data_IF_844420066190
#
_entry.id   IF_844420066190
#
_cell.length_a   1.000
_cell.length_b   1.000
_cell.length_c   1.000
_cell.angle_alpha   90.00
_cell.angle_beta   90.00
_cell.angle_gamma   90.00
#
_symmetry.space_group_name_H-M   'P 1'
#
loop_
_entity.id
_entity.type
_entity.pdbx_description
1 polymer ?
#
# COMPACT_ATOMS: atom_id res chain seq x y z
N UNK A 1 13.19 -26.84 19.39
CA UNK A 1 14.09 -25.74 18.25
C UNK A 1 14.74 -26.34 17.53
N UNK A 2 13.60 -25.95 15.86
CA UNK A 2 13.89 -26.21 14.52
C UNK A 2 14.93 -25.10 13.99
N UNK A 3 16.47 -25.68 13.74
CA UNK A 3 17.65 -24.95 13.28
C UNK A 3 16.95 -25.11 12.02
N UNK A 4 16.31 -23.59 11.04
CA UNK A 4 16.27 -23.55 10.07
C UNK A 4 17.55 -23.04 9.42
N UNK A 5 17.90 -24.34 8.59
CA UNK A 5 19.12 -23.88 7.39
C UNK A 5 18.73 -23.41 6.45
N UNK A 6 19.30 -22.23 6.44
CA UNK A 6 18.95 -21.86 4.51
C UNK A 6 19.05 -22.77 3.53
N UNK A 7 17.58 -22.52 3.06
CA UNK A 7 17.82 -23.41 1.48
C UNK A 7 17.98 -22.76 0.28
N UNK A 8 19.08 -23.03 -0.43
CA UNK A 8 19.70 -22.36 -1.48
C UNK A 8 20.63 -21.38 -1.31
N UNK A 9 20.65 -20.84 -2.57
CA UNK A 9 21.34 -19.95 -2.46
C UNK A 9 20.99 -18.12 -2.24
N UNK A 10 21.28 -16.85 -1.49
CA UNK A 10 20.99 -15.70 -1.43
C UNK A 10 21.37 -15.14 -3.07
N UNK A 11 19.91 -14.47 -3.78
CA UNK A 11 19.94 -14.40 -5.30
C UNK A 11 20.83 -12.63 -5.06
N UNK A 12 21.76 -12.60 -6.36
CA UNK A 12 21.99 -11.28 -6.55
C UNK A 12 21.24 -10.16 -7.23
N UNK A 13 20.21 -11.05 -8.27
CA UNK A 13 19.30 -10.55 -8.77
C UNK A 13 17.93 -10.52 -8.55
N UNK A 14 16.98 -9.47 -7.56
CA UNK A 14 16.04 -10.30 -6.44
C UNK A 14 14.72 -10.62 -7.85
N UNK A 15 14.12 -11.41 -7.40
CA UNK A 15 12.54 -11.64 -8.26
C UNK A 15 11.58 -10.62 -7.75
N UNK A 16 10.80 -9.86 -8.58
CA UNK A 16 10.07 -9.02 -8.14
C UNK A 16 8.91 -9.28 -8.02
N UNK A 17 8.25 -9.91 -7.21
CA UNK A 17 6.54 -10.27 -6.75
C UNK A 17 5.49 -9.47 -7.71
N UNK A 18 4.88 -10.36 -8.51
CA UNK A 18 3.78 -9.76 -9.48
C UNK A 18 2.69 -8.79 -8.19
N UNK A 19 2.17 -7.59 -9.04
CA UNK A 19 0.85 -7.18 -7.46
C UNK A 19 1.37 -6.50 -6.84
N UNK A 20 2.50 -7.12 -5.89
CA UNK A 20 3.02 -6.91 -4.65
C UNK A 20 3.99 -5.68 -4.68
N UNK A 21 4.97 -5.63 -5.78
CA UNK A 21 6.10 -4.62 -5.94
C UNK A 21 7.46 -4.70 -4.76
N UNK A 22 7.11 -6.26 -4.46
CA UNK A 22 7.97 -6.39 -3.50
C UNK A 22 9.36 -7.20 -4.39
N UNK A 23 10.37 -6.56 -4.27
CA UNK A 23 11.50 -7.74 -4.45
C UNK A 23 12.05 -8.82 -3.28
N UNK A 24 12.62 -10.03 -3.57
CA UNK A 24 12.65 -11.31 -3.14
C UNK A 24 14.20 -11.63 -3.68
N UNK A 25 14.92 -11.71 -2.51
CA UNK A 25 16.51 -12.37 -2.55
C UNK A 25 16.21 -13.62 -2.44
N UNK A 26 15.51 -14.21 -1.35
CA UNK A 26 15.32 -15.79 -1.33
C UNK A 26 14.63 -16.45 -1.12
N UNK A 27 14.46 -17.69 -0.97
CA UNK A 27 13.18 -18.86 -1.28
C UNK A 27 12.45 -18.07 0.24
N UNK A 28 13.08 -18.30 1.39
CA UNK A 28 12.21 -17.76 2.77
C UNK A 28 11.87 -16.28 2.53
N UNK A 29 12.26 -15.27 1.78
CA UNK A 29 12.12 -13.78 1.74
C UNK A 29 10.44 -14.55 0.74
N UNK A 30 10.37 -15.01 0.17
CA UNK A 30 9.34 -15.65 -0.75
C UNK A 30 8.58 -16.26 -0.03
N UNK A 31 8.35 -16.93 0.57
CA UNK A 31 7.52 -18.05 1.83
C UNK A 31 7.03 -17.36 2.00
N UNK A 32 7.37 -16.04 2.67
CA UNK A 32 7.41 -14.72 4.51
C UNK A 32 6.01 -14.37 3.03
N UNK A 33 6.55 -13.94 1.92
CA UNK A 33 5.69 -12.99 0.88
C UNK A 33 4.83 -13.68 0.83
N UNK A 34 4.44 -15.00 0.18
CA UNK A 34 3.39 -15.66 0.00
C UNK A 34 2.28 -15.94 1.07
N UNK A 35 3.01 -16.45 2.67
CA UNK A 35 2.22 -16.58 3.79
C UNK A 35 1.60 -15.13 3.98
N UNK A 36 1.93 -14.07 4.51
CA UNK A 36 1.85 -12.70 4.38
C UNK A 36 0.95 -12.45 3.71
N UNK A 37 0.64 -12.54 2.38
CA UNK A 37 0.51 -11.31 1.52
C UNK A 37 -0.74 -12.86 0.52
N UNK A 38 -0.92 -14.12 0.92
CA UNK A 38 -1.73 -14.96 0.75
C UNK A 38 -3.38 -14.13 -0.49
N UNK A 39 -3.81 -13.92 0.42
CA UNK A 39 -5.05 -13.37 -0.44
C UNK A 39 -5.02 -12.67 -1.13
N UNK A 40 -3.50 -11.77 -1.85
CA UNK A 40 -3.39 -10.59 -2.84
C UNK A 40 -2.82 -11.44 -3.67
N UNK A 41 -2.45 -12.71 -3.71
CA UNK A 41 -1.40 -13.14 -4.61
C UNK A 41 -2.81 -14.01 -5.60
N UNK A 42 -2.35 -13.12 -7.13
CA UNK A 42 -3.08 -14.05 -8.55
C UNK A 42 -2.71 -14.97 -8.79
N UNK A 43 -2.64 -15.34 -10.34
CA UNK A 43 -2.38 -16.74 -11.10
C UNK A 43 -1.07 -15.89 -11.99
N UNK A 44 -0.87 -14.26 -11.36
CA UNK A 44 0.60 -13.94 -12.25
C UNK A 44 1.75 -14.39 -11.71
N UNK A 45 1.78 -14.70 -10.34
CA UNK A 45 2.49 -15.35 -9.80
C UNK A 45 2.92 -17.00 -9.79
N UNK A 46 2.49 -17.51 -11.03
CA UNK A 46 2.59 -18.63 -12.14
C UNK A 46 3.11 -18.28 -13.59
N UNK A 47 4.62 -17.93 -13.10
CA UNK A 47 5.47 -17.09 -14.17
C UNK A 47 6.81 -18.49 -14.47
N UNK A 48 6.98 -18.02 -15.48
CA UNK A 48 8.58 -18.88 -15.90
C UNK A 48 9.51 -17.68 -15.41
N UNK A 49 9.26 -16.77 -15.34
CA UNK A 49 10.39 -16.10 -14.37
C UNK A 49 10.59 -16.19 -13.21
N UNK A 50 9.79 -16.97 -12.27
CA UNK A 50 9.56 -17.01 -11.24
C UNK A 50 10.51 -18.50 -10.98
N UNK A 51 10.21 -19.43 -12.05
CA UNK A 51 10.76 -20.67 -11.68
C UNK A 51 12.30 -20.48 -12.08
N UNK A 52 12.73 -19.68 -13.45
CA UNK A 52 14.15 -19.10 -13.61
C UNK A 52 15.10 -18.66 -12.52
N UNK A 53 14.91 -17.84 -11.98
CA UNK A 53 14.82 -17.28 -10.81
C UNK A 53 15.21 -18.31 -9.96
N UNK A 54 14.59 -18.82 -9.35
CA UNK A 54 14.87 -20.15 -8.37
C UNK A 54 16.19 -21.02 -8.93
N UNK A 55 15.44 -21.21 -9.71
CA UNK A 55 17.28 -22.30 -10.95
C UNK A 55 18.67 -21.20 -10.68
N UNK A 56 18.32 -20.31 -11.17
CA UNK A 56 19.70 -19.85 -11.71
C UNK A 56 20.08 -18.96 -10.25
N UNK A 57 19.30 -17.94 -9.66
CA UNK A 57 19.63 -17.30 -8.63
C UNK A 57 19.75 -17.90 -7.13
N UNK A 58 18.81 -18.79 -6.91
CA UNK A 58 18.33 -19.22 -6.21
C UNK A 58 19.19 -21.01 -5.76
N UNK A 59 19.91 -21.04 -6.69
CA UNK A 59 20.04 -22.78 -7.31
C UNK A 59 19.30 -23.91 -6.83
N UNK A 60 18.04 -23.68 -6.91
CA UNK A 60 16.89 -24.81 -7.13
C UNK A 60 16.21 -25.06 -7.79
N UNK A 61 17.25 -25.74 -8.70
CA UNK A 61 17.05 -26.54 -10.22
C UNK A 61 15.84 -27.32 -10.18
N UNK A 62 15.90 -28.33 -8.80
CA UNK A 62 15.01 -29.47 -8.41
C UNK A 62 13.73 -28.90 -8.03
N UNK A 63 13.58 -28.00 -7.31
CA UNK A 63 12.63 -27.01 -7.02
C UNK A 63 11.67 -26.56 -8.15
N UNK A 64 12.35 -26.07 -9.27
CA UNK A 64 11.75 -25.39 -10.24
C UNK A 64 11.37 -26.96 -11.07
N UNK A 65 12.02 -27.58 -11.67
CA UNK A 65 11.53 -28.60 -12.23
C UNK A 65 10.04 -29.40 -11.51
N UNK A 66 10.32 -29.51 -10.44
CA UNK A 66 8.72 -29.57 -9.70
C UNK A 66 7.21 -28.82 -10.16
N UNK A 67 7.75 -27.70 -10.12
CA UNK A 67 6.70 -26.60 -10.42
C UNK A 67 6.56 -26.46 -11.59
N UNK A 68 7.27 -26.79 -12.46
CA UNK A 68 7.32 -26.48 -13.95
C UNK A 68 5.92 -26.88 -14.66
N UNK A 69 5.16 -28.07 -14.00
CA UNK A 69 3.86 -28.91 -14.73
C UNK A 69 2.72 -27.90 -14.40
N UNK A 70 2.79 -27.69 -12.91
CA UNK A 70 2.02 -26.60 -12.69
C UNK A 70 1.94 -24.89 -13.13
N UNK A 71 2.79 -24.58 -13.46
CA UNK A 71 3.06 -23.28 -14.42
C UNK A 71 2.63 -23.97 -15.38
N UNK A 72 2.70 -24.75 -15.92
CA UNK A 72 2.50 -25.14 -17.96
C UNK A 72 1.13 -25.72 -17.70
N UNK A 73 0.54 -26.34 -16.86
CA UNK A 73 -0.85 -26.91 -17.05
C UNK A 73 -1.97 -26.58 -16.50
N UNK A 74 -2.18 -25.34 -16.37
CA UNK A 74 -3.30 -24.51 -15.44
C UNK A 74 -3.12 -24.95 -14.08
N UNK A 75 -1.94 -25.13 -13.37
CA UNK A 75 -2.05 -25.41 -11.55
C UNK A 75 -2.77 -24.27 -10.93
N UNK A 76 -3.45 -24.97 -9.65
CA UNK A 76 -3.64 -23.62 -9.22
C UNK A 76 -2.90 -23.44 -7.86
N UNK A 77 -2.99 -21.99 -7.82
CA UNK A 77 -2.12 -21.08 -7.25
C UNK A 77 -1.82 -21.65 -5.49
N UNK A 78 -2.96 -22.03 -5.19
CA UNK A 78 -2.84 -22.92 -3.68
C UNK A 78 -1.83 -24.03 -3.94
N UNK A 79 -1.73 -25.04 -5.03
CA UNK A 79 -1.04 -26.00 -5.04
C UNK A 79 0.11 -25.70 -5.31
N UNK A 80 0.52 -24.32 -6.09
CA UNK A 80 1.86 -23.51 -6.60
C UNK A 80 2.72 -23.33 -5.34
N UNK A 81 2.05 -22.91 -4.33
CA UNK A 81 2.07 -22.11 -3.39
C UNK A 81 3.07 -22.96 -2.36
N UNK A 82 1.83 -23.87 -2.10
CA UNK A 82 2.00 -24.93 -1.25
C UNK A 82 3.04 -25.96 -1.30
N UNK A 83 3.40 -26.38 -2.50
CA UNK A 83 4.84 -26.75 -3.33
C UNK A 83 5.83 -26.24 -2.88
N UNK A 84 5.88 -24.79 -2.90
CA UNK A 84 7.47 -24.40 -2.42
C UNK A 84 7.42 -23.93 -0.93
N UNK A 85 5.97 -23.77 -0.24
CA UNK A 85 6.50 -23.92 1.16
C UNK A 85 6.75 -25.30 1.83
N UNK A 86 6.27 -26.25 1.07
CA UNK A 86 6.67 -27.36 1.92
C UNK A 86 8.03 -27.75 1.50
N UNK A 87 8.67 -27.60 0.27
CA UNK A 87 9.98 -27.72 0.28
C UNK A 87 11.04 -26.99 0.90
N UNK A 88 10.83 -25.76 0.98
CA UNK A 88 11.71 -24.96 2.07
C UNK A 88 11.15 -24.83 3.58
N UNK A 89 10.51 -25.75 3.62
CA UNK A 89 10.16 -26.36 5.29
C UNK A 89 9.85 -25.20 6.19
N UNK A 90 10.28 -23.92 5.95
CA UNK A 90 10.04 -22.36 6.75
C UNK A 90 8.91 -22.27 7.49
N UNK A 91 8.21 -22.88 7.59
CA UNK A 91 6.82 -22.97 8.36
C UNK A 91 6.43 -24.56 8.59
N UNK A 92 5.31 -24.87 9.59
CA UNK A 92 4.66 -26.28 10.11
C UNK A 92 4.02 -26.57 8.92
N UNK A 93 2.81 -27.28 9.19
CA UNK A 93 1.94 -27.89 8.29
C UNK A 93 0.66 -26.70 8.69
N UNK A 94 0.45 -26.38 9.74
CA UNK A 94 -0.66 -25.74 10.31
C UNK A 94 -0.52 -24.05 9.69
N UNK A 95 0.47 -23.51 9.65
CA UNK A 95 0.63 -22.44 8.66
C UNK A 95 0.24 -22.11 7.29
N UNK A 96 0.75 -23.46 7.12
CA UNK A 96 0.96 -23.64 5.42
C UNK A 96 -0.76 -24.02 5.13
N UNK A 97 -1.20 -24.86 6.00
CA UNK A 97 -2.79 -25.26 5.64
C UNK A 97 -3.80 -23.64 5.81
N UNK A 98 -3.53 -22.96 6.75
CA UNK A 98 -3.96 -21.20 7.00
C UNK A 98 -4.00 -20.68 5.61
N UNK A 99 -2.73 -20.79 4.97
CA UNK A 99 -1.80 -20.32 3.55
C UNK A 99 -2.89 -20.17 2.64
N UNK A 100 -2.95 -21.96 2.62
CA UNK A 100 -3.97 -22.32 1.23
C UNK A 100 -5.18 -22.25 1.51
N UNK A 101 -5.76 -22.35 2.38
CA UNK A 101 -7.61 -21.60 2.84
C UNK A 101 -7.02 -20.37 2.66
N UNK A 102 -6.50 -19.46 2.54
CA UNK A 102 -6.49 -17.90 1.94
C UNK A 102 -6.40 -17.73 0.56
N UNK A 103 -5.37 -18.62 0.44
CA UNK A 103 -4.96 -18.69 -1.63
C UNK A 103 -6.39 -18.76 -2.10
N UNK A 104 -7.12 -19.89 -1.50
CA UNK A 104 -8.39 -20.40 -2.09
C UNK A 104 -9.28 -19.56 -1.89
N UNK A 105 -9.60 -18.87 -1.27
CA UNK A 105 -10.61 -17.65 -0.84
C UNK A 105 -10.71 -17.00 -1.49
N UNK A 106 -9.12 -16.31 -1.70
CA UNK A 106 -8.80 -15.23 -2.69
C UNK A 106 -8.84 -15.76 -3.81
N UNK A 107 -8.72 -16.75 -4.67
CA UNK A 107 -9.40 -17.01 -5.90
C UNK A 107 -10.99 -17.49 -5.90
N UNK A 108 -11.87 -16.77 -5.50
CA UNK A 108 -12.97 -16.62 -5.70
C UNK A 108 -13.42 -15.04 -5.62
N UNK A 109 -12.53 -14.32 -5.57
CA UNK A 109 -12.75 -13.07 -5.88
C UNK A 109 -12.68 -12.62 -7.71
N UNK A 110 -13.13 -11.74 -8.21
CA UNK A 110 -13.36 -11.18 -9.51
C UNK A 110 -11.68 -10.79 -9.91
N UNK A 111 -10.84 -10.73 -11.11
CA UNK A 111 -9.51 -10.37 -11.51
C UNK A 111 -9.73 -8.55 -11.09
N UNK A 112 -10.82 -8.33 -11.46
CA UNK A 112 -10.88 -6.78 -11.07
C UNK A 112 -10.79 -6.09 -9.54
N UNK A 113 -11.45 -6.89 -8.61
CA UNK A 113 -10.99 -7.20 -7.02
C UNK A 113 -9.92 -7.20 -6.35
N UNK A 114 -9.61 -8.37 -6.79
CA UNK A 114 -8.24 -8.62 -6.74
C UNK A 114 -6.76 -7.77 -7.10
N UNK A 115 -7.16 -7.13 -8.47
CA UNK A 115 -6.50 -6.01 -8.65
C UNK A 115 -6.69 -4.67 -7.60
N UNK A 116 -7.78 -4.48 -7.55
CA UNK A 116 -8.02 -3.37 -6.39
C UNK A 116 -7.26 -3.41 -5.05
N UNK A 117 -7.61 -4.39 -4.35
CA UNK A 117 -7.07 -4.90 -3.03
C UNK A 117 -5.30 -4.92 -3.34
N UNK A 118 -4.62 -5.92 -4.21
CA UNK A 118 -3.17 -5.30 -4.68
C UNK A 118 -2.89 -3.78 -4.40
N UNK A 119 -3.52 -3.10 -5.08
CA UNK A 119 -3.43 -1.54 -4.79
C UNK A 119 -3.82 -1.26 -3.85
N UNK A 120 -4.85 -1.15 -3.24
CA UNK A 120 -5.23 -0.77 -1.78
C UNK A 120 -3.79 -1.24 -0.98
N UNK A 121 -3.47 -2.32 -1.23
CA UNK A 121 -2.00 -2.60 -0.64
C UNK A 121 -1.06 -1.83 -0.29
N UNK A 122 -0.61 -1.52 -1.55
CA UNK A 122 0.52 -0.75 -2.15
C UNK A 122 0.16 0.88 -1.29
N UNK A 123 -0.95 1.19 -1.22
CA UNK A 123 -1.38 2.01 -0.16
C UNK A 123 -1.24 2.15 1.16
N UNK A 124 -1.98 1.08 1.38
CA UNK A 124 -1.38 0.31 3.01
C UNK A 124 0.22 0.95 3.53
N UNK A 125 0.86 -0.04 2.66
CA UNK A 125 2.82 0.35 2.47
C UNK A 125 3.17 1.65 1.86
N UNK A 126 2.48 2.47 2.11
CA UNK A 126 3.21 4.07 1.66
C UNK A 126 3.44 3.94 0.35
N UNK A 127 3.81 2.71 -0.63
CA UNK A 127 3.58 3.16 -2.07
C UNK A 127 3.34 4.07 -2.94
N UNK A 128 2.85 5.13 -2.30
CA UNK A 128 1.69 6.05 -3.35
C UNK A 128 1.71 6.00 -4.83
N UNK A 129 2.98 6.23 -4.88
CA UNK A 129 3.28 6.36 -6.71
C UNK A 129 3.19 5.03 -7.36
N UNK A 130 3.37 3.84 -7.24
CA UNK A 130 2.83 2.18 -7.58
C UNK A 130 1.49 2.46 -7.69
N UNK A 131 0.63 2.86 -6.27
CA UNK A 131 -0.43 2.54 -6.33
C UNK A 131 -1.35 3.76 -7.15
N UNK A 132 -1.05 4.71 -7.35
CA UNK A 132 -1.44 5.73 -8.46
C UNK A 132 -1.36 5.05 -9.78
N UNK A 133 -0.70 4.49 -10.07
CA UNK A 133 -0.50 4.08 -11.47
C UNK A 133 -1.27 2.71 -11.46
N UNK A 134 -1.62 1.61 -10.69
CA UNK A 134 -2.35 0.76 -10.50
C UNK A 134 -3.88 1.64 -10.46
N UNK A 135 -4.41 2.86 -9.83
CA UNK A 135 -5.77 2.79 -10.02
C UNK A 135 -5.88 3.97 -10.87
N UNK A 136 -4.73 4.53 -12.02
CA UNK A 136 -5.09 5.17 -13.52
C UNK A 136 -5.18 3.78 -14.25
N UNK A 137 -4.30 2.78 -14.36
CA UNK A 137 -5.10 1.78 -15.01
C UNK A 137 -6.05 0.85 -14.76
N UNK A 138 -6.38 1.02 -13.96
CA UNK A 138 -7.55 0.33 -13.41
C UNK A 138 -8.92 1.37 -13.82
N UNK A 139 -9.05 2.46 -14.22
CA UNK A 139 -9.82 3.49 -14.47
C UNK A 139 -10.03 3.42 -16.20
N UNK A 140 -8.65 3.69 -16.62
CA UNK A 140 -8.45 3.89 -17.91
C UNK A 140 -9.39 2.44 -19.01
N UNK A 141 -9.18 1.31 -18.11
CA UNK A 141 -9.71 -0.03 -18.77
C UNK A 141 -10.90 0.28 -18.82
N UNK A 142 -11.54 0.63 -17.71
CA UNK A 142 -12.72 1.17 -17.63
C UNK A 142 -13.59 2.14 -18.58
N UNK A 143 -13.23 3.54 -18.59
CA UNK A 143 -13.42 4.24 -20.03
C UNK A 143 -13.10 4.19 -21.36
N UNK A 144 -12.44 2.88 -21.49
CA UNK A 144 -12.53 1.92 -22.77
C UNK A 144 -13.97 1.29 -22.51
N UNK A 145 -14.44 0.79 -22.03
CA UNK A 145 -15.29 -0.46 -21.49
C UNK A 145 -16.46 0.46 -21.88
N UNK A 146 -16.62 1.19 -21.45
CA UNK A 146 -17.95 2.22 -21.51
C UNK A 146 -18.29 2.41 -22.67
N UNK A 147 -17.20 2.69 -23.82
CA UNK A 147 -17.48 3.15 -24.75
C UNK A 147 -17.64 2.00 -25.71
N UNK A 148 -18.18 0.69 -25.19
CA UNK A 148 -18.29 -0.42 -25.92
C UNK A 148 -19.59 -0.66 -25.11
N UNK A 149 -20.41 -2.22 -25.84
CA UNK A 149 -21.26 -2.47 -25.15
C UNK A 149 -21.57 -3.12 -23.59
N UNK A 150 -20.51 -3.18 -22.93
CA UNK A 150 -20.34 -3.54 -21.39
C UNK A 150 -20.83 -3.08 -20.44
N UNK A 151 -21.60 -2.85 -19.23
CA UNK A 151 -21.98 -2.54 -18.70
C UNK A 151 -21.15 -1.98 -17.79
N UNK A 152 -20.28 -0.98 -17.06
CA UNK A 152 -19.06 -0.78 -16.04
C UNK A 152 -19.46 -1.31 -14.85
N UNK A 153 -18.37 -1.42 -14.49
CA UNK A 153 -19.04 -1.35 -12.76
C UNK A 153 -19.94 -0.83 -12.16
N UNK A 154 -20.04 -1.28 -10.92
CA UNK A 154 -21.40 -0.26 -10.09
C UNK A 154 -20.64 0.84 -9.87
N UNK A 155 -21.05 1.69 -9.51
CA UNK A 155 -20.80 3.48 -9.12
C UNK A 155 -20.11 3.32 -7.90
N UNK A 156 -20.78 2.75 -6.85
CA UNK A 156 -19.75 2.57 -5.86
C UNK A 156 -18.42 2.13 -5.77
N UNK A 157 -18.50 0.91 -6.44
CA UNK A 157 -16.87 0.02 -7.22
C UNK A 157 -16.10 1.35 -7.26
N UNK A 158 -16.79 2.00 -8.63
CA UNK A 158 -15.80 2.77 -9.41
C UNK A 158 -15.23 3.97 -7.88
N UNK A 159 -16.53 5.04 -7.08
CA UNK A 159 -16.20 5.52 -5.95
C UNK A 159 -15.13 5.48 -4.83
N UNK A 160 -15.02 3.75 -4.58
CA UNK A 160 -13.93 3.34 -3.70
C UNK A 160 -13.03 3.74 -4.03
N UNK A 161 -12.58 3.69 -5.68
CA UNK A 161 -11.14 3.77 -6.19
C UNK A 161 -10.60 5.30 -6.54
N UNK A 162 -11.91 6.01 -7.01
CA UNK A 162 -11.38 7.43 -6.55
C UNK A 162 -10.85 7.67 -5.52
N UNK A 163 -11.36 7.50 -4.55
CA UNK A 163 -11.53 7.96 -2.70
C UNK A 163 -10.34 7.03 -2.81
N UNK A 164 -9.21 6.00 -2.77
CA UNK A 164 -8.60 5.63 -2.55
C UNK A 164 -7.41 6.17 -2.79
N UNK A 165 -7.69 6.59 -4.64
CA UNK A 165 -6.51 7.31 -5.37
C UNK A 165 -6.31 8.72 -4.30
N UNK A 166 -7.67 8.84 -4.15
CA UNK A 166 -7.29 10.40 -3.62
C UNK A 166 -6.71 9.97 -1.76
N UNK A 167 -6.86 9.24 -1.52
CA UNK A 167 -5.72 8.85 -0.32
C UNK A 167 -4.43 8.55 -0.66
N UNK A 168 -4.04 8.06 -1.44
CA UNK A 168 -2.59 7.98 -1.95
C UNK A 168 -1.87 9.27 -2.62
N UNK A 169 -2.64 10.37 -2.72
CA UNK A 169 -2.49 11.79 -3.16
C UNK A 169 -2.08 12.38 -2.09
N UNK A 170 -3.16 12.41 -1.15
CA UNK A 170 -3.08 13.25 -0.17
C UNK A 170 -1.95 12.34 1.04
N UNK A 171 -1.27 11.03 1.00
CA UNK A 171 -0.23 10.17 1.75
C UNK A 171 1.29 11.02 1.07
N UNK A 172 1.09 12.10 -0.49
CA UNK A 172 2.53 12.71 -1.05
C UNK A 172 1.91 14.27 -0.86
N UNK A 173 0.92 14.27 -0.03
CA UNK A 173 0.73 15.77 0.56
C UNK A 173 0.30 16.68 -1.31
N UNK A 174 -0.51 16.04 -2.35
CA UNK A 174 -0.47 16.68 -3.22
C UNK A 174 -2.23 16.48 -3.49
N UNK A 175 -2.37 17.70 -2.29
CA UNK A 175 -4.00 17.69 -1.74
C UNK A 175 -5.00 18.35 -3.41
N UNK A 176 -4.65 19.20 -4.23
CA UNK A 176 -5.08 19.61 -5.10
C UNK A 176 -5.89 18.08 -5.72
N UNK A 177 -5.04 17.40 -6.59
CA UNK A 177 -5.41 16.23 -6.85
C UNK A 177 -5.87 15.22 -6.06
N UNK A 178 -5.61 14.80 -4.71
CA UNK A 178 -6.49 14.42 -3.37
C UNK A 178 -7.93 14.87 -3.70
N UNK A 179 -8.50 16.61 -3.84
CA UNK A 179 -9.38 17.00 -3.80
C UNK A 179 -10.60 16.54 -4.97
N UNK A 180 -9.36 16.45 -5.58
CA UNK A 180 -10.47 15.61 -7.07
C UNK A 180 -10.87 14.62 -7.41
N UNK A 181 -9.93 13.82 -7.03
CA UNK A 181 -10.43 12.01 -6.20
C UNK A 181 -11.72 12.06 -6.07
N UNK A 182 -11.90 12.66 -4.38
CA UNK A 182 -12.79 12.33 -3.73
C UNK A 182 -14.16 13.23 -3.98
N UNK A 183 -14.00 14.73 -4.55
CA UNK A 183 -14.87 14.88 -5.47
C UNK A 183 -15.87 13.71 -6.29
N UNK A 184 -14.87 13.04 -7.11
CA UNK A 184 -15.11 12.34 -7.93
C UNK A 184 -16.02 11.35 -7.47
N UNK A 185 -15.42 10.23 -6.25
CA UNK A 185 -15.88 9.69 -5.59
C UNK A 185 -17.22 9.85 -4.73
N UNK A 186 -17.29 11.28 -4.20
CA UNK A 186 -18.61 11.45 -3.70
C UNK A 186 -19.82 11.96 -4.87
N UNK A 187 -19.45 12.41 -6.09
CA UNK A 187 -20.55 12.53 -7.57
C UNK A 187 -21.12 11.09 -7.82
N UNK A 188 -20.19 10.11 -7.63
CA UNK A 188 -20.75 8.96 -8.19
C UNK A 188 -21.67 7.82 -7.04
N UNK A 189 -20.87 8.05 -5.74
CA UNK A 189 -21.94 7.58 -4.51
C UNK A 189 -22.80 8.02 -3.53
N UNK A 190 -22.60 9.22 -3.81
CA UNK A 190 -23.03 10.41 -2.80
C UNK A 190 -22.87 10.34 -1.23
N UNK A 191 -21.66 9.95 -1.00
CA UNK A 191 -21.38 9.36 0.05
C UNK A 191 -20.82 10.52 0.84
N UNK A 192 -21.93 11.29 2.44
CA UNK A 192 -21.35 12.28 2.99
C UNK A 192 -19.56 11.89 3.45
N UNK A 193 -19.56 10.78 4.04
CA UNK A 193 -18.17 10.46 4.21
C UNK A 193 -17.07 11.09 3.16
N UNK A 194 -17.06 10.70 1.99
CA UNK A 194 -16.04 11.29 0.63
C UNK A 194 -16.53 12.85 0.85
N UNK A 195 -17.20 13.85 0.63
CA UNK A 195 -17.33 14.87 0.78
C UNK A 195 -16.46 15.18 1.99
N UNK A 196 -16.37 15.16 3.46
CA UNK A 196 -15.85 15.45 4.50
C UNK A 196 -14.23 15.13 3.86
N UNK A 197 -14.13 14.22 3.31
CA UNK A 197 -12.41 14.37 2.48
C UNK A 197 -12.22 15.39 1.68
N UNK A 198 -12.92 15.64 1.03
CA UNK A 198 -12.95 16.51 -0.31
C UNK A 198 -12.73 17.84 0.70
N UNK A 199 -13.67 18.34 1.44
CA UNK A 199 -12.77 19.58 2.27
C UNK A 199 -12.24 19.26 3.21
N UNK A 200 -11.56 18.11 3.10
CA UNK A 200 -10.49 18.41 4.50
C UNK A 200 -8.95 18.39 3.37
N UNK A 201 -9.24 17.60 1.95
CA UNK A 201 -8.31 18.27 0.73
C UNK A 201 -8.11 19.70 0.91
N UNK A 202 -9.15 20.18 0.85
CA UNK A 202 -9.24 21.80 0.48
C UNK A 202 -8.79 22.71 1.49
N UNK A 203 -9.37 22.30 3.00
CA UNK A 203 -8.17 22.67 4.08
C UNK A 203 -6.85 22.69 4.24
N UNK A 204 -7.12 21.37 3.87
CA UNK A 204 -5.33 21.25 3.68
C UNK A 204 -4.35 21.70 2.80
N UNK A 205 -5.05 22.44 1.33
CA UNK A 205 -4.42 22.82 0.01
C UNK A 205 -4.34 24.38 0.36
N UNK A 206 -5.34 24.84 0.61
CA UNK A 206 -6.18 26.43 0.83
C UNK A 206 -5.28 26.68 2.13
N UNK A 207 -4.97 28.45 2.16
CA UNK A 207 -4.59 29.30 3.38
C UNK A 207 -5.92 29.74 3.98
N UNK A 208 -5.90 29.75 5.47
CA UNK A 208 -7.03 29.47 6.14
C UNK A 208 -7.91 30.52 5.89
N UNK A 209 -7.73 32.23 5.21
CA UNK A 209 -8.50 33.50 4.85
C UNK A 209 -9.03 32.45 3.78
N UNK A 210 -8.63 31.85 2.86
CA UNK A 210 -9.19 31.08 1.66
C UNK A 210 -9.79 30.60 1.80
N UNK A 211 -9.63 29.21 2.83
CA UNK A 211 -10.54 28.41 3.21
C UNK A 211 -11.83 28.72 3.33
N UNK A 212 -11.86 29.96 4.28
CA UNK A 212 -13.09 30.22 4.94
C UNK A 212 -13.87 30.41 4.15
N UNK A 213 -13.42 31.35 3.12
CA UNK A 213 -14.05 32.43 1.71
C UNK A 213 -14.66 30.67 1.00
N UNK A 214 -13.93 29.60 0.78
CA UNK A 214 -14.25 28.64 0.22
C UNK A 214 -15.45 27.59 1.30
N UNK A 215 -15.32 28.04 2.32
CA UNK A 215 -16.28 27.03 3.11
C UNK A 215 -17.44 27.82 3.37
N UNK A 216 -17.44 29.44 3.36
CA UNK A 216 -18.99 30.03 3.55
C UNK A 216 -19.73 30.03 2.32
N UNK A 217 -19.16 29.59 1.16
CA UNK A 217 -19.78 29.65 -0.14
C UNK A 217 -20.13 28.01 -0.01
N UNK A 218 -19.87 26.93 0.47
CA UNK A 218 -20.55 25.64 0.76
C UNK A 218 -21.55 25.27 1.21
N UNK A 219 -22.95 26.03 1.29
CA UNK A 219 -23.97 26.36 1.92
C UNK A 219 -24.62 24.62 1.94
N UNK A 220 -24.36 23.76 0.59
CA UNK A 220 -25.14 22.21 0.57
C UNK A 220 -24.07 21.66 2.08
N UNK A 221 -23.37 21.92 2.32
CA UNK A 221 -22.24 21.09 2.80
C UNK A 221 -22.17 21.58 4.41
N UNK A 222 -23.17 22.36 4.81
CA UNK A 222 -22.49 22.74 5.96
C UNK A 222 -22.76 22.03 6.89
N UNK A 223 -22.99 20.77 7.33
CA UNK A 223 -22.94 19.90 8.39
C UNK A 223 -21.75 18.72 8.01
N UNK A 224 -21.11 18.98 6.95
CA UNK A 224 -20.11 18.30 6.57
C UNK A 224 -18.53 18.63 7.33
N UNK A 225 -18.76 20.23 6.80
CA UNK A 225 -17.88 21.54 7.11
C UNK A 225 -17.64 21.39 8.43
N UNK A 226 -19.05 21.29 9.02
CA UNK A 226 -18.81 21.30 10.88
C UNK A 226 -18.08 19.87 11.28
N UNK A 227 -18.24 18.79 11.07
CA UNK A 227 -17.66 17.96 11.24
C UNK A 227 -16.20 18.08 10.49
N UNK A 228 -16.03 18.33 9.58
CA UNK A 228 -14.57 18.44 9.52
C UNK A 228 -13.46 19.54 10.14
N UNK A 229 -14.40 21.08 10.60
CA UNK A 229 -13.76 21.78 12.01
C UNK A 229 -13.38 21.15 12.92
N UNK A 230 -14.88 20.37 13.39
CA UNK A 230 -14.86 19.59 14.51
C UNK A 230 -12.89 18.89 14.37
N UNK A 231 -12.95 17.98 13.60
CA UNK A 231 -11.96 16.38 13.49
C UNK A 231 -10.77 17.51 13.99
N UNK A 232 -10.50 18.57 12.60
CA UNK A 232 -9.75 19.56 12.53
C UNK A 232 -9.21 19.87 14.31
N UNK A 233 -9.80 20.56 14.55
CA UNK A 233 -9.36 21.00 15.93
C UNK A 233 -9.07 20.05 16.55
N UNK A 234 -9.74 18.91 16.77
CA UNK A 234 -9.41 17.74 17.96
C UNK A 234 -7.73 17.43 17.23
N UNK A 235 -7.35 17.28 16.05
CA UNK A 235 -6.43 17.12 15.30
C UNK A 235 -4.78 18.03 15.50
N UNK A 236 -5.63 19.34 15.85
CA UNK A 236 -4.10 20.16 16.04
C UNK A 236 -4.22 20.33 17.76
N UNK A 237 -5.31 19.96 18.64
CA UNK A 237 -5.01 20.23 20.07
C UNK A 237 -4.56 18.94 20.28
N UNK A 238 -4.64 17.40 19.96
CA UNK A 238 -3.48 16.53 19.80
C UNK A 238 -2.16 16.78 19.72
N UNK A 239 -2.17 17.00 18.21
CA UNK A 239 -0.71 17.54 17.82
C UNK A 239 0.44 18.63 18.83
N UNK A 240 -0.80 19.66 19.32
CA UNK A 240 -0.05 20.37 20.08
C UNK A 240 0.62 20.09 21.49
N UNK A 241 0.03 18.61 21.86
CA UNK A 241 0.00 18.03 23.41
C UNK A 241 1.28 17.17 22.87
N UNK A 242 1.62 16.62 21.38
CA UNK A 242 2.14 15.43 21.17
C UNK A 242 3.89 15.43 21.15
N UNK A 243 4.41 15.20 22.03
CA UNK A 243 5.57 15.55 22.85
C UNK A 243 6.60 15.30 21.34
N UNK A 244 6.63 15.17 20.07
CA UNK A 244 6.86 15.38 18.83
C UNK A 244 6.65 16.95 18.42
N UNK A 245 6.01 17.31 18.65
CA UNK A 245 5.48 18.76 18.16
C UNK A 245 6.04 19.61 19.81
N UNK A 246 6.58 19.25 20.93
CA UNK A 246 7.28 20.19 22.20
C UNK A 246 8.33 20.05 21.62
N UNK A 247 9.09 18.76 21.38
CA UNK A 247 10.55 18.89 21.03
C UNK A 247 10.88 20.11 20.17
N UNK A 248 9.89 19.38 19.11
CA UNK A 248 10.17 20.85 17.63
C UNK A 248 10.10 22.23 17.65
N UNK A 249 9.11 22.44 19.20
CA UNK A 249 9.00 23.73 19.13
C UNK A 249 10.09 24.16 20.37
N UNK A 250 10.49 23.48 21.33
CA UNK A 250 11.64 23.77 22.14
C UNK A 250 12.97 23.86 21.28
N UNK A 251 13.35 23.21 20.02
CA UNK A 251 14.45 22.95 19.29
C UNK A 251 14.32 24.77 17.95
N UNK A 252 12.95 25.55 17.73
CA UNK A 252 12.51 26.02 17.28
C UNK A 252 12.93 27.60 18.31
N UNK A 253 12.80 27.02 19.57
CA UNK A 253 13.36 28.19 20.55
C UNK A 253 14.38 28.28 20.69
N UNK A 254 15.49 27.29 20.95
CA UNK A 254 16.59 26.72 20.79
C UNK A 254 17.56 27.49 19.29
N UNK A 255 17.05 27.33 18.71
CA UNK A 255 17.56 28.04 16.61
C UNK A 255 17.75 29.48 17.31
N UNK A 256 16.40 29.87 17.91
CA UNK A 256 16.87 31.67 17.64
C UNK A 256 17.38 32.29 19.25
N UNK A 257 17.77 31.26 20.35
CA UNK A 257 17.99 31.55 21.22
C UNK A 257 19.66 31.39 21.87
N UNK A 258 20.18 30.30 21.13
CA UNK A 258 21.35 29.55 21.70
C UNK A 258 21.56 28.53 20.55
N UNK A 259 22.40 29.14 19.42
CA UNK A 259 21.99 28.31 17.94
C UNK A 259 23.48 27.40 18.25
N UNK A 260 24.49 27.57 18.82
CA UNK A 260 25.50 26.51 19.37
C UNK A 260 25.10 25.15 19.41
N UNK A 261 24.14 25.48 20.65
CA UNK A 261 23.12 24.30 21.47
C UNK A 261 22.11 23.51 20.14
N UNK A 262 21.88 24.38 19.96
CA UNK A 262 21.14 23.95 18.88
C UNK A 262 21.50 22.76 17.41
N UNK A 263 23.02 23.46 16.88
CA UNK A 263 23.98 22.63 16.10
C UNK A 263 24.38 21.16 16.71
N UNK A 264 24.96 21.39 18.11
CA UNK A 264 25.26 20.58 18.73
C UNK A 264 24.24 19.70 19.03
N UNK A 265 23.16 19.15 19.36
CA UNK A 265 21.52 18.10 19.52
C UNK A 265 21.87 18.09 17.98
N UNK A 266 21.81 18.73 17.06
CA UNK A 266 21.44 18.34 15.79
C UNK A 266 22.33 17.23 15.23
N UNK A 267 23.89 17.26 16.06
CA UNK A 267 24.43 16.48 15.57
C UNK A 267 24.62 15.18 16.43
N UNK A 268 24.50 15.29 17.55
CA UNK A 268 24.15 14.11 18.56
C UNK A 268 22.61 12.92 17.41
N UNK A 269 21.73 13.90 17.22
CA UNK A 269 20.62 12.90 16.57
C UNK A 269 20.60 12.84 15.35
N UNK A 270 21.47 13.54 14.60
CA UNK A 270 22.21 12.70 13.12
C UNK A 270 23.06 11.94 13.55
N UNK A 271 23.75 11.80 14.47
CA UNK A 271 24.41 10.37 14.72
C UNK A 271 23.88 9.62 15.61
N UNK A 272 22.20 9.35 16.43
CA UNK A 272 21.53 8.22 16.43
C UNK A 272 20.76 7.74 16.03
N UNK A 273 20.22 8.46 14.70
CA UNK A 273 20.07 8.30 13.54
C UNK A 273 20.80 7.40 12.48
N UNK A 274 21.85 7.81 12.49
CA UNK A 274 22.77 6.99 11.98
C UNK A 274 23.25 5.70 12.24
N UNK A 275 23.45 5.49 13.60
CA UNK A 275 23.76 4.53 14.35
C UNK A 275 22.23 3.26 14.32
N UNK A 276 21.49 4.24 14.22
CA UNK A 276 20.14 3.26 14.00
C UNK A 276 20.11 2.74 12.88
N UNK A 277 20.03 3.34 11.83
CA UNK A 277 19.97 3.06 10.34
C UNK A 277 21.24 2.14 10.18
N UNK A 278 22.37 2.10 10.57
CA UNK A 278 23.77 0.64 10.23
C UNK A 278 22.74 -0.32 11.39
N UNK A 279 21.90 -0.36 12.39
CA UNK A 279 21.88 -1.44 13.16
C UNK A 279 20.59 -2.22 12.56
N UNK A 280 19.86 -1.35 11.88
CA UNK A 280 18.36 -1.92 11.08
C UNK A 280 18.62 -2.27 9.64
#
# INVERSE_FOLDING_TARGET
MRVSVCVGNYAKEPYRIPGLEMNVFSVEELCYCIKENAFLLDLTLLDDGLLDWMERECGLGELAKRLHPLVHRRGQLSEFAVAILRYVGFYDEEAIGETEQALKQGAGLSGIEKRRNQIDYLVRKKKYRSALRGYDELLQNWQVQENGEAAGPAPDFQAEIWHNKGVAYTGLMLYESAAECFRQAYELSRDEAYCVDYLAAKRMLLSEKAYVDFAAGCTEWYPQTQELEKKYREAVEEWEKHPDCLKLNHRRDLKSRDIQKYNEENERLVQVLKDSYRCS
#
